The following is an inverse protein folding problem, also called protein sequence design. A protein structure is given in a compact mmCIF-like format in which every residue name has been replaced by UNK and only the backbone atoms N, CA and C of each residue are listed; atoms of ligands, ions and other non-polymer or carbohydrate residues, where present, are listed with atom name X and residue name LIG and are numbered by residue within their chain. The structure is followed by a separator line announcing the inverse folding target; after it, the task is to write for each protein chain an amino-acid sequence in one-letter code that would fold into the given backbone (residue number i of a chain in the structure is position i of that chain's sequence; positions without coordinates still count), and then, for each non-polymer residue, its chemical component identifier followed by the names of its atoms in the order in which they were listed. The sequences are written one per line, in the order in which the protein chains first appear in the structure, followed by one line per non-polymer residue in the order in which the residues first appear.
data_IF_203800197927
#
_entry.id   IF_203800197927
#
_cell.length_a   1.000
_cell.length_b   1.000
_cell.length_c   1.000
_cell.angle_alpha   90.00
_cell.angle_beta   90.00
_cell.angle_gamma   90.00
#
_symmetry.space_group_name_H-M   'P 1'
#
loop_
_entity.id
_entity.type
_entity.pdbx_description
1 polymer ?
#
# COMPACT_ATOMS: atom_id res chain seq x y z
N UNK A 1 37.23 -77.17 -41.48
CA UNK A 1 36.14 -76.73 -41.62
C UNK A 1 35.04 -76.83 -40.27
N UNK A 2 35.50 -76.01 -39.42
CA UNK A 2 34.09 -75.48 -38.14
C UNK A 2 34.90 -73.82 -37.85
N UNK A 3 34.52 -72.62 -37.29
CA UNK A 3 35.17 -71.24 -36.97
C UNK A 3 34.66 -71.07 -35.51
N UNK A 4 35.77 -70.61 -34.73
CA UNK A 4 35.36 -69.78 -33.50
C UNK A 4 34.23 -68.65 -33.74
N UNK A 5 33.26 -68.30 -33.73
CA UNK A 5 32.88 -67.31 -33.11
C UNK A 5 32.99 -66.44 -31.91
N UNK A 6 33.63 -65.74 -31.13
CA UNK A 6 33.73 -64.76 -30.21
C UNK A 6 32.52 -64.44 -29.17
N UNK A 7 32.30 -64.50 -28.04
CA UNK A 7 31.32 -64.11 -27.25
C UNK A 7 31.31 -62.65 -27.33
N UNK A 8 29.87 -62.44 -27.27
CA UNK A 8 29.50 -60.59 -27.38
C UNK A 8 29.85 -60.40 -26.18
N UNK A 9 30.62 -58.68 -26.60
CA UNK A 9 31.11 -57.68 -25.79
C UNK A 9 29.66 -57.16 -25.71
N UNK A 10 28.54 -57.24 -24.25
CA UNK A 10 27.64 -56.15 -23.88
C UNK A 10 28.42 -55.16 -23.58
N UNK A 11 27.72 -54.11 -25.31
CA UNK A 11 27.52 -52.88 -25.20
C UNK A 11 26.66 -52.22 -23.73
N UNK A 12 27.26 -52.16 -22.57
CA UNK A 12 26.20 -51.30 -21.36
C UNK A 12 25.99 -49.81 -21.87
N UNK A 13 25.26 -49.81 -22.45
CA UNK A 13 25.01 -48.04 -22.59
C UNK A 13 24.38 -47.46 -21.46
N UNK A 14 25.38 -46.57 -20.54
CA UNK A 14 25.19 -45.38 -18.95
C UNK A 14 26.08 -44.86 -19.62
N UNK A 15 25.63 -43.35 -20.29
CA UNK A 15 26.04 -42.26 -20.42
C UNK A 15 24.84 -41.06 -20.25
N UNK A 16 23.51 -41.66 -20.45
CA UNK A 16 22.06 -40.73 -20.63
C UNK A 16 21.80 -40.25 -19.17
N UNK A 17 21.97 -40.73 -18.18
CA UNK A 17 21.48 -40.55 -16.91
C UNK A 17 22.44 -39.23 -16.49
N UNK A 18 24.12 -39.38 -16.40
CA UNK A 18 24.81 -38.10 -16.25
C UNK A 18 24.49 -36.58 -16.95
N UNK A 19 24.55 -37.04 -18.35
CA UNK A 19 24.18 -35.89 -18.89
C UNK A 19 22.66 -35.24 -19.01
N UNK A 20 21.41 -35.98 -18.12
CA UNK A 20 19.96 -35.45 -17.76
C UNK A 20 20.60 -35.01 -16.48
N UNK A 21 21.13 -35.38 -15.27
CA UNK A 21 21.49 -34.51 -14.16
C UNK A 21 22.25 -32.76 -14.31
N UNK A 22 23.07 -33.13 -14.84
CA UNK A 22 23.73 -31.86 -15.35
C UNK A 22 23.11 -30.90 -16.31
N UNK A 23 21.90 -31.26 -16.96
CA UNK A 23 21.06 -30.69 -17.83
C UNK A 23 20.28 -29.87 -16.89
N UNK A 24 19.63 -30.80 -16.03
CA UNK A 24 18.86 -30.25 -15.12
C UNK A 24 19.30 -29.51 -13.96
N UNK A 25 20.36 -29.46 -14.03
CA UNK A 25 21.50 -28.54 -12.55
C UNK A 25 21.38 -27.03 -13.61
N UNK A 26 21.81 -27.32 -14.86
CA UNK A 26 22.61 -25.63 -15.99
C UNK A 26 20.99 -25.11 -15.94
N UNK A 27 20.12 -26.11 -16.06
CA UNK A 27 17.98 -25.63 -16.46
C UNK A 27 18.47 -24.44 -15.02
N UNK A 28 18.26 -25.37 -14.12
CA UNK A 28 17.87 -24.64 -12.95
C UNK A 28 18.72 -22.85 -12.27
N UNK A 29 19.78 -23.42 -12.70
CA UNK A 29 20.78 -22.31 -12.50
C UNK A 29 20.19 -20.82 -13.61
N UNK A 30 19.98 -20.96 -15.04
CA UNK A 30 19.42 -20.94 -15.82
C UNK A 30 18.28 -19.46 -15.34
N UNK A 31 17.34 -20.54 -14.68
CA UNK A 31 16.11 -19.97 -13.70
C UNK A 31 16.50 -19.52 -12.90
N UNK A 32 16.92 -19.49 -12.02
CA UNK A 32 17.62 -18.92 -10.88
C UNK A 32 18.31 -17.50 -11.14
N UNK A 33 18.76 -17.82 -12.21
CA UNK A 33 19.69 -16.20 -13.11
C UNK A 33 19.03 -15.29 -13.38
N UNK A 34 17.64 -16.04 -13.99
CA UNK A 34 16.82 -15.08 -14.33
C UNK A 34 15.69 -14.60 -13.14
N UNK A 35 15.12 -15.56 -12.54
CA UNK A 35 14.49 -14.93 -10.89
C UNK A 35 15.88 -14.00 -10.49
N UNK A 36 16.87 -13.87 -10.15
CA UNK A 36 17.65 -13.28 -9.61
C UNK A 36 18.00 -11.60 -10.54
N UNK A 37 18.06 -11.84 -11.72
CA UNK A 37 17.81 -10.70 -12.42
C UNK A 37 16.56 -9.75 -12.63
N UNK A 38 15.41 -10.72 -12.38
CA UNK A 38 14.59 -9.87 -12.42
C UNK A 38 13.98 -9.08 -11.24
N UNK A 39 14.19 -9.77 -9.42
CA UNK A 39 14.36 -9.34 -8.56
C UNK A 39 15.34 -7.71 -8.28
N UNK A 40 16.30 -7.92 -9.31
CA UNK A 40 17.39 -6.90 -9.28
C UNK A 40 16.67 -5.84 -9.85
N UNK A 41 15.51 -6.05 -10.75
CA UNK A 41 15.41 -4.97 -12.19
C UNK A 41 13.45 -4.55 -11.79
N UNK A 42 12.97 -5.18 -11.02
CA UNK A 42 11.61 -4.96 -11.16
C UNK A 42 11.25 -5.02 -9.64
N UNK A 43 11.80 -5.97 -8.42
CA UNK A 43 10.72 -6.22 -7.07
C UNK A 43 12.19 -6.39 -6.17
N UNK A 44 12.49 -5.23 -5.85
CA UNK A 44 13.59 -4.96 -4.51
C UNK A 44 13.03 -6.38 -3.51
N UNK A 45 13.77 -7.34 -3.99
CA UNK A 45 13.62 -8.57 -2.77
C UNK A 45 14.30 -7.71 -1.68
N UNK A 46 13.77 -8.02 -0.32
CA UNK A 46 14.64 -7.90 1.08
C UNK A 46 15.88 -8.58 1.00
N UNK A 47 16.53 -7.84 2.08
CA UNK A 47 18.29 -8.38 2.26
C UNK A 47 18.40 -9.97 2.69
N UNK A 48 17.46 -10.83 3.93
CA UNK A 48 17.03 -11.65 3.55
C UNK A 48 17.24 -12.98 2.38
N UNK A 49 15.73 -12.18 1.68
CA UNK A 49 15.46 -13.13 0.61
C UNK A 49 16.35 -12.99 -0.66
N UNK A 50 17.18 -12.24 -0.82
CA UNK A 50 18.44 -11.72 -1.79
C UNK A 50 19.46 -12.75 -1.11
N UNK A 51 19.70 -13.08 -0.16
CA UNK A 51 20.23 -13.76 0.51
C UNK A 51 20.18 -15.35 0.77
N UNK A 52 18.92 -15.83 0.56
CA UNK A 52 18.54 -17.09 0.25
C UNK A 52 18.88 -17.37 -0.89
N UNK A 53 18.52 -16.39 -2.06
CA UNK A 53 18.45 -16.94 -3.57
C UNK A 53 20.05 -17.27 -3.86
N UNK A 54 21.09 -16.18 -3.22
CA UNK A 54 22.46 -16.55 -3.40
C UNK A 54 22.89 -17.48 -2.73
N UNK A 55 22.74 -17.93 -1.53
CA UNK A 55 22.92 -19.13 -1.15
C UNK A 55 22.26 -20.38 -1.72
N UNK A 56 21.06 -20.52 -2.23
CA UNK A 56 20.75 -21.37 -2.91
C UNK A 56 21.38 -21.58 -3.92
N UNK A 57 21.78 -20.55 -5.04
CA UNK A 57 22.48 -20.36 -6.39
C UNK A 57 23.83 -20.69 -6.28
N UNK A 58 24.55 -20.59 -4.69
CA UNK A 58 25.86 -21.33 -4.54
C UNK A 58 25.87 -23.02 -4.30
N UNK A 59 24.79 -23.09 -3.42
CA UNK A 59 24.23 -24.54 -3.12
C UNK A 59 24.48 -25.39 -4.42
N UNK A 60 23.32 -24.68 -5.47
CA UNK A 60 23.62 -25.79 -6.62
C UNK A 60 24.85 -25.70 -7.32
N UNK A 61 25.63 -24.40 -7.76
CA UNK A 61 27.02 -24.71 -7.99
C UNK A 61 28.01 -25.29 -7.39
N UNK A 62 27.95 -25.59 -5.74
CA UNK A 62 29.06 -26.49 -5.07
C UNK A 62 28.44 -27.64 -5.61
N UNK A 63 26.78 -28.33 -6.07
CA UNK A 63 26.45 -29.54 -6.09
C UNK A 63 26.91 -29.83 -7.44
N UNK A 64 27.03 -29.46 -8.51
CA UNK A 64 27.73 -30.02 -9.54
C UNK A 64 28.84 -29.88 -10.10
N UNK A 65 29.90 -29.00 -9.23
CA UNK A 65 31.45 -29.77 -8.81
C UNK A 65 31.66 -30.75 -8.76
N UNK A 66 32.57 -31.50 -10.28
CA UNK A 66 33.39 -32.84 -9.88
C UNK A 66 34.29 -32.94 -8.75
N UNK A 67 34.91 -31.62 -8.45
CA UNK A 67 35.81 -31.65 -7.26
C UNK A 67 35.51 -30.79 -6.26
N UNK A 68 35.56 -30.99 -5.14
CA UNK A 68 35.14 -29.68 -3.71
C UNK A 68 36.48 -29.30 -3.28
N UNK A 69 36.55 -28.14 -3.17
CA UNK A 69 37.61 -27.76 -2.09
C UNK A 69 37.04 -28.18 -0.54
N UNK A 70 37.68 -28.27 1.05
CA UNK A 70 37.46 -28.58 2.05
C UNK A 70 36.31 -27.78 2.69
N UNK A 71 36.24 -26.26 2.08
CA UNK A 71 35.36 -25.28 2.44
C UNK A 71 33.86 -25.76 1.86
N UNK A 72 33.49 -25.88 0.87
CA UNK A 72 32.75 -26.84 0.28
C UNK A 72 31.82 -27.79 0.51
N UNK A 73 32.90 -29.06 0.94
CA UNK A 73 32.44 -30.04 1.36
C UNK A 73 31.85 -29.32 2.68
N UNK A 74 32.56 -28.85 3.61
CA UNK A 74 31.67 -28.47 5.23
C UNK A 74 30.54 -27.77 4.67
N UNK A 75 30.28 -26.61 3.89
CA UNK A 75 28.98 -26.48 3.25
C UNK A 75 27.85 -26.85 3.16
N UNK A 76 28.45 -28.11 2.40
CA UNK A 76 27.43 -29.21 1.95
C UNK A 76 27.01 -30.21 3.16
N UNK A 77 27.75 -30.46 4.03
CA UNK A 77 27.40 -31.14 5.04
C UNK A 77 26.90 -30.70 6.43
N UNK A 78 26.70 -29.25 5.87
CA UNK A 78 26.03 -28.19 6.85
C UNK A 78 24.62 -27.38 6.00
N UNK A 79 24.11 -27.76 4.64
CA UNK A 79 23.45 -27.24 3.90
C UNK A 79 22.32 -27.11 4.24
N UNK A 80 21.71 -28.14 5.18
CA UNK A 80 20.44 -28.26 5.68
C UNK A 80 20.24 -27.19 6.69
N UNK A 81 20.79 -27.07 7.83
CA UNK A 81 21.09 -26.14 8.41
C UNK A 81 21.55 -24.79 8.29
N UNK A 82 22.15 -24.67 7.53
CA UNK A 82 22.53 -22.91 7.14
C UNK A 82 20.94 -22.60 5.79
N UNK A 83 20.34 -23.23 4.83
CA UNK A 83 19.53 -23.32 4.44
C UNK A 83 17.73 -22.99 5.38
N UNK A 84 17.96 -23.66 6.21
CA UNK A 84 16.92 -23.90 7.12
C UNK A 84 17.03 -21.85 8.06
N UNK A 85 18.60 -21.61 8.35
CA UNK A 85 18.62 -20.17 8.82
C UNK A 85 18.30 -18.82 8.08
N UNK A 86 18.90 -18.92 6.38
CA UNK A 86 18.32 -18.11 5.49
C UNK A 86 16.93 -18.29 5.28
N UNK A 87 16.10 -19.08 5.25
CA UNK A 87 14.54 -18.89 5.56
C UNK A 87 14.34 -18.92 6.33
N UNK A 88 14.47 -18.94 7.24
CA UNK A 88 14.18 -17.74 9.24
C UNK A 88 14.19 -16.55 8.40
N UNK A 89 15.64 -15.97 8.61
CA UNK A 89 15.82 -14.79 8.30
C UNK A 89 14.82 -13.95 7.14
N UNK A 90 14.82 -14.73 6.17
CA UNK A 90 13.61 -14.04 4.66
C UNK A 90 12.07 -14.39 5.16
N UNK A 91 11.68 -14.74 6.12
CA UNK A 91 10.54 -15.06 6.91
C UNK A 91 10.48 -14.14 8.23
N UNK A 92 11.53 -14.17 8.94
CA UNK A 92 11.37 -12.38 10.07
C UNK A 92 11.43 -11.43 9.50
N UNK A 93 12.11 -11.34 8.15
CA UNK A 93 12.36 -9.80 7.71
C UNK A 93 10.41 -9.65 7.15
N UNK A 94 10.24 -10.76 6.52
CA UNK A 94 8.66 -10.80 5.64
C UNK A 94 7.66 -9.92 6.78
N UNK A 95 8.02 -10.78 7.68
CA UNK A 95 7.45 -10.49 9.48
C UNK A 95 7.13 -9.11 9.73
N UNK A 96 8.22 -8.78 9.98
CA UNK A 96 8.76 -7.49 10.04
C UNK A 96 8.22 -6.28 9.03
N UNK A 97 8.37 -6.17 7.62
CA UNK A 97 7.69 -5.50 6.43
C UNK A 97 6.02 -5.71 7.11
N UNK A 98 5.27 -7.26 7.24
CA UNK A 98 4.30 -7.03 7.60
C UNK A 98 3.40 -6.49 8.45
N UNK A 99 4.25 -6.82 10.06
CA UNK A 99 4.24 -5.34 10.68
C UNK A 99 4.08 -4.01 10.39
N UNK A 100 5.41 -3.25 9.79
CA UNK A 100 5.40 -2.10 9.66
C UNK A 100 4.07 -1.91 8.49
N UNK A 101 3.95 -2.16 7.59
CA UNK A 101 2.86 -2.10 6.52
C UNK A 101 1.09 -1.73 7.58
N UNK A 102 1.00 -2.93 8.51
CA UNK A 102 -0.10 -2.84 9.48
C UNK A 102 -0.43 -1.38 10.44
N UNK A 103 1.24 -0.85 10.93
CA UNK A 103 0.98 -0.37 11.79
C UNK A 103 0.94 0.99 11.22
N UNK A 104 1.77 1.18 9.57
CA UNK A 104 1.51 2.74 8.76
C UNK A 104 -0.02 2.75 8.51
N UNK A 105 -0.79 1.63 8.32
CA UNK A 105 -2.48 1.69 7.26
C UNK A 105 -3.20 2.12 8.91
N UNK A 106 -2.69 1.59 9.93
CA UNK A 106 -3.78 2.06 11.12
C UNK A 106 -3.31 3.26 11.67
N UNK A 107 -2.04 3.90 11.29
CA UNK A 107 -2.18 5.10 11.78
C UNK A 107 -2.48 6.30 10.71
N UNK A 108 -2.41 5.80 9.41
CA UNK A 108 -3.04 6.42 8.37
C UNK A 108 -4.48 6.60 8.43
N UNK A 109 -5.48 5.50 8.80
CA UNK A 109 -6.81 5.55 9.56
C UNK A 109 -7.15 6.65 10.15
N UNK A 110 -6.11 6.63 11.26
CA UNK A 110 -6.60 6.83 12.35
C UNK A 110 -6.11 8.73 12.16
N UNK A 111 -5.19 8.93 11.16
CA UNK A 111 -5.16 10.12 11.14
C UNK A 111 -6.79 10.85 10.23
N UNK A 112 -6.59 9.88 9.48
CA UNK A 112 -8.24 10.20 8.85
C UNK A 112 -9.51 10.70 9.49
N UNK A 113 -9.16 9.47 10.59
CA UNK A 113 -10.43 9.87 11.61
C UNK A 113 -10.95 11.07 12.28
N UNK A 114 -9.29 11.44 12.58
CA UNK A 114 -9.18 13.05 13.48
C UNK A 114 -9.48 13.95 12.36
N UNK A 115 -8.86 13.78 11.09
CA UNK A 115 -9.29 14.98 10.21
C UNK A 115 -11.10 14.92 10.09
N UNK A 116 -11.22 14.06 9.70
CA UNK A 116 -12.98 13.90 9.72
C UNK A 116 -13.64 14.48 10.97
N UNK A 117 -13.06 13.97 11.71
CA UNK A 117 -13.60 14.35 13.04
C UNK A 117 -13.49 16.31 13.86
N UNK A 118 -12.33 16.26 13.47
CA UNK A 118 -12.00 17.72 13.74
C UNK A 118 -12.77 18.80 12.52
N UNK A 119 -12.76 18.27 11.63
CA UNK A 119 -13.84 18.94 10.78
C UNK A 119 -15.14 18.83 10.97
N UNK A 120 -15.76 17.92 11.40
CA UNK A 120 -17.11 17.90 11.56
C UNK A 120 -17.64 18.67 12.96
N UNK A 121 -16.75 18.92 13.71
CA UNK A 121 -16.68 19.73 14.92
C UNK A 121 -16.52 21.18 14.61
N UNK A 122 -16.03 21.34 13.16
CA UNK A 122 -15.70 22.95 12.87
C UNK A 122 -17.46 23.28 12.97
N UNK A 123 -17.59 22.49 11.84
CA UNK A 123 -18.81 22.48 11.41
C UNK A 123 -20.18 22.82 12.19
N UNK A 124 -20.45 21.95 13.24
CA UNK A 124 -21.11 21.94 14.63
C UNK A 124 -20.89 22.84 14.88
N UNK A 125 -19.88 23.67 15.55
CA UNK A 125 -19.43 25.11 15.71
C UNK A 125 -20.17 26.19 15.26
N UNK A 126 -19.53 25.98 14.00
CA UNK A 126 -20.41 27.37 12.59
C UNK A 126 -21.81 27.68 12.64
N UNK A 127 -22.42 26.20 12.71
CA UNK A 127 -24.19 26.07 12.88
C UNK A 127 -24.31 26.93 14.08
N UNK A 128 -24.05 26.46 15.08
CA UNK A 128 -24.57 27.10 16.54
C UNK A 128 -24.04 28.62 16.34
N UNK A 129 -22.90 29.39 15.98
CA UNK A 129 -22.75 30.56 15.89
C UNK A 129 -23.88 31.41 15.03
N UNK A 130 -23.83 30.60 13.91
CA UNK A 130 -24.98 31.16 12.44
C UNK A 130 -26.52 31.48 13.16
N UNK A 131 -27.27 30.86 14.47
CA UNK A 131 -28.07 30.76 15.12
C UNK A 131 -28.32 32.39 15.77
N UNK A 132 -27.40 33.01 15.88
CA UNK A 132 -27.07 33.91 16.69
C UNK A 132 -26.76 35.48 15.48
N UNK A 133 -26.20 35.31 14.55
CA UNK A 133 -25.81 36.29 13.91
C UNK A 133 -26.17 36.54 12.00
N UNK A 134 -26.44 37.23 11.68
CA UNK A 134 -26.57 37.39 10.35
C UNK A 134 -25.73 37.35 9.29
N UNK A 135 -25.64 37.13 8.38
CA UNK A 135 -25.39 36.98 6.41
C UNK A 135 -24.05 37.37 6.48
N UNK A 136 -23.15 37.10 6.41
CA UNK A 136 -21.83 36.87 5.47
C UNK A 136 -21.60 35.62 4.93
N UNK A 137 -21.89 34.52 5.02
CA UNK A 137 -22.05 33.28 4.74
C UNK A 137 -21.99 32.83 3.40
N UNK A 138 -23.19 33.50 2.71
CA UNK A 138 -23.29 33.16 1.08
C UNK A 138 -22.32 33.26 0.59
N UNK A 139 -21.37 34.20 0.33
CA UNK A 139 -20.19 34.59 -0.42
C UNK A 139 -18.79 33.40 -0.19
N UNK A 140 -18.92 33.25 1.37
CA UNK A 140 -17.42 32.35 1.50
C UNK A 140 -17.71 30.70 1.31
N UNK A 141 -19.00 30.20 1.04
CA UNK A 141 -18.91 28.91 0.59
C UNK A 141 -18.31 28.42 -0.16
N UNK A 142 -18.53 29.29 -1.62
CA UNK A 142 -17.91 28.84 -2.61
C UNK A 142 -16.00 28.59 -2.51
N UNK A 143 -16.03 29.87 -2.26
CA UNK A 143 -14.15 29.68 -1.86
C UNK A 143 -13.76 28.32 -1.11
N UNK A 144 -14.75 28.47 -0.03
CA UNK A 144 -14.15 27.12 1.00
C UNK A 144 -14.47 25.76 0.50
N UNK A 145 -15.61 25.81 -0.59
CA UNK A 145 -15.52 24.45 -1.46
C UNK A 145 -14.33 24.35 -2.50
N UNK A 146 -14.10 25.09 -3.12
CA UNK A 146 -12.95 25.35 -4.09
C UNK A 146 -11.65 24.56 -3.20
N UNK A 147 -11.34 25.19 -2.12
CA UNK A 147 -10.39 25.54 -1.58
C UNK A 147 -10.01 23.73 -0.46
N UNK A 148 -10.73 23.41 -0.07
CA UNK A 148 -11.03 21.84 0.17
C UNK A 148 -11.00 20.77 -0.55
N UNK A 149 -11.62 20.93 -2.08
CA UNK A 149 -11.19 20.05 -3.16
C UNK A 149 -9.98 20.22 -3.03
N UNK A 150 -9.21 21.36 -3.57
CA UNK A 150 -7.97 21.59 -3.78
C UNK A 150 -7.04 20.85 -2.90
N UNK A 151 -7.17 20.78 -1.33
CA UNK A 151 -6.40 20.05 -0.55
C UNK A 151 -6.79 18.50 -0.52
N UNK A 152 -8.02 18.14 -0.61
CA UNK A 152 -8.01 16.92 -0.89
C UNK A 152 -7.64 16.38 -2.58
N UNK A 153 -7.57 16.96 -3.23
CA UNK A 153 -6.64 16.74 -4.54
C UNK A 153 -5.01 15.81 -4.97
N UNK A 154 -4.39 17.46 -3.82
CA UNK A 154 -3.05 17.50 -3.70
C UNK A 154 -2.86 16.30 -2.58
N UNK A 155 -3.40 16.24 -1.45
CA UNK A 155 -3.32 14.99 -0.97
C UNK A 155 -3.14 13.60 -1.96
N UNK A 156 -3.81 13.29 -2.94
CA UNK A 156 -3.88 12.41 -3.84
C UNK A 156 -2.81 12.43 -4.71
N UNK A 157 -2.14 13.34 -5.02
CA UNK A 157 -1.09 14.24 -5.95
C UNK A 157 0.21 13.09 -5.24
N UNK A 158 0.24 13.56 -4.15
CA UNK A 158 1.37 13.77 -3.02
C UNK A 158 1.27 11.70 -2.94
N UNK A 159 0.17 11.14 -2.80
CA UNK A 159 0.32 9.73 -2.41
C UNK A 159 0.71 9.59 -4.10
N UNK A 160 0.26 9.63 -5.07
CA UNK A 160 0.76 8.92 -6.24
C UNK A 160 2.20 9.18 -6.60
N UNK A 161 2.68 10.21 -6.27
CA UNK A 161 4.35 11.01 -6.15
C UNK A 161 5.17 9.91 -5.62
N UNK A 162 4.42 9.31 -4.08
CA UNK A 162 5.14 8.28 -2.96
C UNK A 162 5.37 7.24 -3.87
N UNK A 163 4.21 6.82 -4.39
CA UNK A 163 4.18 5.25 -5.09
C UNK A 163 4.84 4.91 -6.15
N UNK A 164 4.89 6.47 -7.08
CA UNK A 164 6.44 6.27 -8.14
C UNK A 164 7.17 5.92 -7.14
N UNK A 165 8.28 6.64 -6.52
CA UNK A 165 9.05 6.82 -5.90
C UNK A 165 9.23 5.32 -4.94
N UNK A 166 7.84 5.05 -4.22
CA UNK A 166 8.38 3.36 -3.71
C UNK A 166 9.32 2.19 -4.41
N UNK A 167 10.24 1.66 -3.98
CA UNK A 167 11.22 0.99 -4.67
C UNK A 167 10.78 -0.47 -4.22
N UNK A 168 10.26 -0.50 -2.74
CA UNK A 168 9.61 -2.16 -2.61
C UNK A 168 8.13 -1.92 -3.11
N UNK A 169 7.94 -3.66 -3.62
CA UNK A 169 6.34 -3.84 -3.49
C UNK A 169 5.31 -3.56 -2.49
N UNK A 170 5.65 -4.27 -1.20
CA UNK A 170 5.09 -3.69 0.11
C UNK A 170 4.98 -2.37 0.03
N UNK A 171 5.77 -1.55 -0.17
CA UNK A 171 5.35 -0.25 0.12
C UNK A 171 4.53 0.90 -0.74
N UNK A 172 4.89 -0.12 -2.31
CA UNK A 172 3.81 0.42 -3.36
C UNK A 172 2.49 0.27 -2.96
N UNK A 173 2.41 -1.31 -2.33
CA UNK A 173 1.17 -2.02 -1.98
C UNK A 173 0.08 -0.93 -0.74
N UNK A 174 1.13 -0.77 -0.03
CA UNK A 174 0.65 0.10 0.98
C UNK A 174 0.13 1.43 0.59
N UNK A 175 0.80 1.87 0.05
CA UNK A 175 0.39 3.68 -0.23
C UNK A 175 -0.83 3.36 -1.38
N UNK A 176 -0.74 2.22 -2.16
CA UNK A 176 -2.09 1.61 -2.74
C UNK A 176 -3.25 1.75 -2.21
N UNK A 177 -3.14 1.21 -0.90
CA UNK A 177 -4.09 0.90 -0.27
C UNK A 177 -4.75 2.08 0.75
N UNK A 178 -3.43 3.41 1.16
CA UNK A 178 -3.56 4.71 1.49
C UNK A 178 -4.28 5.65 0.56
N UNK A 179 -4.15 5.42 -0.43
CA UNK A 179 -4.63 6.48 -1.61
C UNK A 179 -6.19 5.77 -1.70
N UNK A 180 -6.78 4.51 -1.72
CA UNK A 180 -8.21 4.36 -1.51
C UNK A 180 -8.39 4.64 -0.51
N UNK A 181 -8.29 4.49 0.61
CA UNK A 181 -8.87 5.34 2.07
C UNK A 181 -8.90 6.41 2.13
N UNK A 182 -7.98 7.43 1.30
CA UNK A 182 -7.86 8.81 1.47
C UNK A 182 -8.89 9.13 0.35
N UNK A 183 -9.39 8.54 -0.78
CA UNK A 183 -10.34 8.54 -1.25
C UNK A 183 -11.49 8.86 -1.23
N UNK A 184 -12.31 7.36 0.05
CA UNK A 184 -13.10 7.47 0.77
C UNK A 184 -13.36 8.26 1.77
N UNK A 185 -11.80 8.84 2.29
CA UNK A 185 -11.96 9.82 3.22
C UNK A 185 -12.42 11.13 2.69
N UNK A 186 -11.80 11.68 1.01
CA UNK A 186 -12.55 12.97 0.70
C UNK A 186 -13.37 12.51 0.39
N UNK A 187 -14.35 11.42 -0.20
CA UNK A 187 -16.20 11.50 -0.39
C UNK A 187 -17.06 12.07 0.94
N UNK A 188 -16.41 11.41 1.47
CA UNK A 188 -16.81 11.69 3.02
C UNK A 188 -17.26 12.97 3.64
N UNK A 189 -15.74 13.62 3.05
CA UNK A 189 -15.13 14.87 3.68
C UNK A 189 -16.20 15.97 2.85
N UNK A 190 -16.34 15.82 1.45
CA UNK A 190 -17.26 16.57 0.83
C UNK A 190 -18.65 16.70 1.10
N UNK A 191 -19.28 15.39 1.16
CA UNK A 191 -20.63 14.88 1.44
C UNK A 191 -21.22 15.67 3.09
N UNK A 192 -19.55 15.25 3.65
CA UNK A 192 -20.45 16.19 5.32
C UNK A 192 -19.88 17.59 4.93
N UNK A 193 -19.44 18.36 3.93
CA UNK A 193 -19.40 19.20 3.78
C UNK A 193 -20.77 19.95 3.09
N UNK A 194 -21.22 19.17 2.16
CA UNK A 194 -22.57 19.71 1.25
C UNK A 194 -23.87 19.50 2.74
N UNK A 195 -23.72 18.92 3.21
CA UNK A 195 -25.01 18.81 4.31
C UNK A 195 -24.74 19.67 5.27
N UNK A 196 -23.40 20.22 6.01
CA UNK A 196 -22.84 21.33 6.47
C UNK A 196 -24.08 22.79 5.72
N UNK A 197 -23.45 23.13 4.66
CA UNK A 197 -23.62 23.91 3.79
C UNK A 197 -25.24 24.16 3.65
N UNK A 198 -26.02 23.02 3.41
CA UNK A 198 -27.53 22.96 4.01
C UNK A 198 -28.02 23.28 5.37
N UNK A 199 -27.86 22.65 5.75
CA UNK A 199 -28.63 23.43 7.60
C UNK A 199 -27.68 24.35 7.65
N UNK A 200 -26.82 25.11 6.97
CA UNK A 200 -26.35 26.31 7.50
C UNK A 200 -27.43 27.68 6.30
N UNK A 201 -27.43 26.96 5.67
CA UNK A 201 -28.48 27.63 4.43
C UNK A 201 -29.81 27.57 4.88
N UNK A 202 -30.69 26.38 5.86
CA UNK A 202 -32.00 26.50 6.60
C UNK A 202 -31.76 27.23 7.73
N UNK A 203 -30.75 27.65 8.62
CA UNK A 203 -30.18 28.35 9.70
C UNK A 203 -30.35 29.77 9.64
N UNK A 204 -30.08 30.32 8.45
CA UNK A 204 -30.10 31.55 8.20
C UNK A 204 -31.51 32.04 7.24
N UNK A 205 -31.77 30.81 6.52
CA UNK A 205 -33.49 31.05 6.00
C UNK A 205 -34.72 31.32 7.09
N UNK A 206 -34.32 30.68 8.61
CA UNK A 206 -35.49 30.22 9.65
C UNK A 206 -35.33 31.48 9.87
N UNK A 207 -33.69 32.34 10.33
CA UNK A 207 -33.43 33.07 11.21
C UNK A 207 -34.27 34.38 10.47
N UNK A 208 -34.10 34.62 9.18
CA UNK A 208 -34.73 35.79 7.91
C UNK A 208 -36.13 35.85 8.13
N UNK A 209 -36.67 34.53 8.50
CA UNK A 209 -38.46 34.19 7.92
C UNK A 209 -38.95 35.00 9.93
N UNK A 210 -38.36 34.61 10.34
CA UNK A 210 -38.24 35.05 11.94
C UNK A 210 -38.38 36.46 12.37
N UNK A 211 -37.14 37.25 12.02
CA UNK A 211 -37.87 38.77 12.59
C UNK A 211 -38.22 39.31 11.31
N UNK A 212 -38.83 38.87 10.28
CA UNK A 212 -39.31 39.53 9.56
C UNK A 212 -41.49 39.26 9.66
N UNK A 213 -41.34 38.31 10.12
CA UNK A 213 -42.83 38.32 11.59
C UNK A 213 -42.60 38.91 13.15
N UNK A 214 -41.57 39.62 13.51
CA UNK A 214 -41.64 40.64 14.76
C UNK A 214 -41.31 41.41 14.16
N UNK A 215 -40.67 42.11 12.99
CA UNK A 215 -40.73 43.33 12.32
C UNK A 215 -42.32 43.99 12.13
N UNK A 216 -42.88 43.52 11.53
CA UNK A 216 -44.10 43.63 11.19
C UNK A 216 -45.36 43.62 12.50
N UNK A 217 -44.72 42.77 13.56
CA UNK A 217 -45.93 43.17 14.65
C UNK A 217 -45.83 44.19 15.64
N UNK A 218 -44.18 44.91 15.49
CA UNK A 218 -44.15 46.09 16.03
C UNK A 218 -44.51 47.04 14.85
N UNK A 219 -44.28 47.37 13.74
CA UNK A 219 -45.15 48.30 12.97
C UNK A 219 -46.77 48.43 13.30
N UNK A 220 -46.92 46.98 13.64
CA UNK A 220 -48.83 46.72 13.42
C UNK A 220 -49.04 47.94 15.21
N UNK A 221 -48.43 47.17 15.95
CA UNK A 221 -48.55 47.53 17.64
C UNK A 221 -48.50 49.54 17.14
N UNK A 222 -47.23 50.24 16.30
CA UNK A 222 -46.98 51.00 16.58
C UNK A 222 -48.11 52.12 16.11
N UNK A 223 -48.51 51.65 14.66
CA UNK A 223 -49.77 51.96 14.36
C UNK A 223 -51.01 52.45 14.58
N UNK A 224 -51.32 51.28 16.22
CA UNK A 224 -52.40 51.56 16.78
C UNK A 224 -52.16 52.58 18.19
N UNK A 225 -51.15 52.56 18.62
CA UNK A 225 -50.72 54.13 19.71
C UNK A 225 -51.20 55.32 19.37
N UNK A 226 -51.13 55.23 17.53
CA UNK A 226 -51.26 56.59 16.70
C UNK A 226 -52.45 57.21 16.75
N UNK A 227 -53.42 56.05 16.76
CA UNK A 227 -54.77 56.72 16.38
C UNK A 227 -55.83 57.44 18.03
#
# INVERSE_FOLDING_TARGET
MYKDPAQPKERQGKAYSEDAGTRLIDQRNQQHAALSAQVDTTDKLSTAQQALVKWDQQLSDIKGKSTLTADQKSLLANQDKITALYQQNAALERQQQLVKQTAALSGYQSNLNRDISSRNSQYSNDESAASGARSAYQQGILTQRITLEQQLNDKIIQLRQQRTSATTKIDRQTIDQEIAMQQSANDKMLADYDSHTQRMTAIVAHGQTAQRKRGKNTQTVRLMHRA
#
